data_IF_057618766969
#
_entry.id   IF_057618766969
#
_cell.length_a   1.000
_cell.length_b   1.000
_cell.length_c   1.000
_cell.angle_alpha   90.00
_cell.angle_beta   90.00
_cell.angle_gamma   90.00
#
_symmetry.space_group_name_H-M   'P 1'
#
loop_
_entity.id
_entity.type
_entity.pdbx_description
1 polymer ?
#
# COMPACT_ATOMS: atom_id res chain seq x y z
N UNK A 1 -0.37 10.17 -27.52
CA UNK A 1 1.24 9.54 -27.28
C UNK A 1 1.02 8.82 -25.92
N UNK A 2 1.39 7.69 -26.68
CA UNK A 2 1.45 6.17 -25.11
C UNK A 2 2.63 6.89 -24.26
N UNK A 3 2.20 6.84 -22.74
CA UNK A 3 3.03 7.07 -21.69
C UNK A 3 4.42 5.95 -21.52
N UNK A 4 5.78 6.68 -21.31
CA UNK A 4 6.97 5.52 -21.13
C UNK A 4 6.35 4.18 -19.95
N UNK A 5 5.26 4.62 -19.10
CA UNK A 5 4.78 3.89 -18.17
C UNK A 5 3.96 2.71 -19.05
N UNK A 6 3.06 3.06 -19.62
CA UNK A 6 2.39 2.04 -20.65
C UNK A 6 3.04 1.50 -21.50
N UNK A 7 4.09 2.05 -22.02
CA UNK A 7 4.64 1.46 -22.91
C UNK A 7 5.73 0.18 -22.16
N UNK A 8 6.07 0.55 -21.06
CA UNK A 8 6.85 -0.76 -19.88
C UNK A 8 6.02 -1.33 -19.72
N UNK A 9 4.94 -1.04 -19.28
CA UNK A 9 3.50 -1.94 -18.40
C UNK A 9 3.14 -3.21 -19.51
N UNK A 10 3.28 -2.63 -20.82
CA UNK A 10 2.85 -3.26 -22.28
C UNK A 10 3.83 -4.32 -22.40
N UNK A 11 5.25 -3.90 -22.26
CA UNK A 11 6.36 -4.90 -22.30
C UNK A 11 6.44 -5.78 -21.46
N UNK A 12 6.08 -5.58 -20.01
CA UNK A 12 6.10 -6.56 -19.12
C UNK A 12 5.48 -7.43 -18.99
N UNK A 13 4.17 -7.24 -19.74
CA UNK A 13 2.95 -8.19 -19.77
C UNK A 13 3.03 -9.28 -20.92
N UNK A 14 3.60 -8.61 -22.00
CA UNK A 14 3.81 -9.24 -23.14
C UNK A 14 5.07 -10.41 -23.08
N UNK A 15 6.12 -9.85 -22.17
CA UNK A 15 7.39 -10.73 -22.02
C UNK A 15 7.09 -11.55 -21.07
N UNK A 16 6.50 -11.82 -20.05
CA UNK A 16 5.82 -12.64 -19.00
C UNK A 16 6.77 -12.06 -17.63
N UNK A 17 6.56 -10.97 -17.74
CA UNK A 17 7.21 -10.61 -16.34
C UNK A 17 6.01 -10.26 -15.40
N UNK A 18 5.23 -10.43 -15.68
CA UNK A 18 3.87 -9.89 -14.82
C UNK A 18 2.57 -10.46 -15.45
N UNK A 19 1.75 -11.10 -14.75
CA UNK A 19 0.31 -12.05 -15.15
C UNK A 19 -0.57 -11.26 -13.94
N UNK A 20 -2.18 -10.73 -14.62
CA UNK A 20 -3.30 -10.66 -13.83
C UNK A 20 -3.19 -12.02 -12.72
N UNK A 21 -3.53 -11.87 -11.19
CA UNK A 21 -3.51 -13.22 -10.46
C UNK A 21 -5.05 -13.65 -10.61
N UNK A 22 -4.89 -14.80 -10.74
CA UNK A 22 -6.17 -15.57 -11.51
C UNK A 22 -6.83 -15.36 -12.56
N UNK A 23 -5.94 -15.21 -13.59
CA UNK A 23 -6.12 -14.54 -15.02
C UNK A 23 -7.44 -15.98 -15.70
N UNK A 24 -7.18 -17.05 -15.46
CA UNK A 24 -8.46 -17.80 -16.03
C UNK A 24 -9.24 -17.47 -15.79
N UNK A 25 -9.87 -16.67 -14.58
CA UNK A 25 -11.24 -16.60 -13.85
C UNK A 25 -11.61 -15.47 -13.94
N UNK A 26 -10.74 -14.38 -14.75
CA UNK A 26 -10.83 -13.15 -15.15
C UNK A 26 -9.80 -11.98 -14.87
N UNK A 27 -8.84 -12.61 -14.06
CA UNK A 27 -7.97 -11.88 -13.12
C UNK A 27 -8.56 -10.60 -11.85
N UNK A 28 -7.25 -10.44 -11.35
CA UNK A 28 -7.81 -9.27 -10.24
C UNK A 28 -7.18 -8.30 -10.81
N UNK A 29 -7.93 -7.44 -10.84
CA UNK A 29 -7.41 -5.72 -10.92
C UNK A 29 -6.24 -5.35 -10.45
N UNK A 30 -6.18 -5.07 -8.68
CA UNK A 30 -5.02 -5.02 -7.95
C UNK A 30 -4.25 -5.72 -7.19
N UNK A 31 -3.82 -7.20 -7.81
CA UNK A 31 -3.40 -8.49 -7.80
C UNK A 31 -2.00 -8.63 -8.84
N UNK A 32 -0.96 -8.71 -8.84
CA UNK A 32 -0.36 -9.25 -10.08
C UNK A 32 0.19 -10.84 -9.29
N UNK A 33 0.83 -11.27 -10.79
CA UNK A 33 1.74 -12.61 -10.30
C UNK A 33 2.83 -12.25 -11.25
N UNK A 34 4.34 -12.65 -10.59
CA UNK A 34 5.34 -12.38 -11.30
C UNK A 34 5.72 -13.93 -12.31
N UNK A 35 5.94 -13.74 -13.57
CA UNK A 35 6.55 -14.55 -14.06
C UNK A 35 7.78 -14.85 -14.18
N UNK A 36 8.43 -15.94 -14.35
CA UNK A 36 9.96 -16.09 -13.98
C UNK A 36 10.84 -14.99 -14.47
N UNK A 37 11.03 -14.03 -15.54
CA UNK A 37 11.67 -13.02 -15.82
C UNK A 37 11.49 -11.95 -14.51
N UNK A 38 10.24 -11.65 -13.99
CA UNK A 38 10.06 -10.79 -13.48
C UNK A 38 10.23 -11.01 -11.56
N UNK A 39 10.10 -12.70 -11.32
CA UNK A 39 10.91 -12.82 -9.92
C UNK A 39 12.45 -12.65 -9.91
N UNK A 40 13.00 -12.86 -11.07
CA UNK A 40 14.29 -12.73 -11.41
C UNK A 40 14.73 -11.17 -11.06
N UNK A 41 13.79 -10.11 -11.72
CA UNK A 41 14.02 -9.04 -11.44
C UNK A 41 13.45 -8.35 -10.08
N UNK A 42 12.92 -8.82 -9.36
CA UNK A 42 12.22 -8.69 -8.35
C UNK A 42 13.68 -9.02 -7.30
N UNK A 43 14.00 -9.98 -7.71
CA UNK A 43 14.81 -10.32 -6.37
C UNK A 43 16.19 -10.05 -6.47
N UNK A 44 16.44 -9.60 -7.54
CA UNK A 44 17.65 -8.85 -7.97
C UNK A 44 17.58 -7.55 -7.03
N UNK A 45 16.27 -6.80 -7.36
CA UNK A 45 15.94 -5.51 -6.51
C UNK A 45 16.16 -5.60 -4.92
N UNK A 46 15.38 -6.52 -4.54
CA UNK A 46 15.08 -6.82 -3.37
C UNK A 46 16.92 -6.76 -2.76
N UNK A 47 17.43 -8.07 -2.94
CA UNK A 47 18.69 -8.44 -3.07
C UNK A 47 19.88 -7.00 -2.62
N UNK A 48 19.52 -6.10 -3.93
CA UNK A 48 20.51 -4.76 -3.90
C UNK A 48 20.14 -3.78 -2.62
N UNK A 49 18.51 -4.09 -2.51
CA UNK A 49 18.46 -3.18 -1.84
C UNK A 49 18.32 -3.23 0.00
N UNK A 50 18.34 -4.67 0.16
CA UNK A 50 19.08 -5.05 0.94
C UNK A 50 20.41 -5.09 1.95
N UNK A 51 21.19 -5.70 0.70
CA UNK A 51 22.95 -4.81 0.68
C UNK A 51 23.40 -3.32 0.53
N UNK A 52 22.43 -2.81 0.34
CA UNK A 52 22.76 -1.20 0.21
C UNK A 52 21.86 -0.61 1.77
N UNK A 53 20.91 -1.14 2.11
CA UNK A 53 20.04 -0.28 3.24
C UNK A 53 20.56 -1.26 4.72
N UNK A 54 20.85 -2.45 4.87
CA UNK A 54 20.83 -3.34 5.77
C UNK A 54 22.86 -3.73 6.03
N UNK A 55 22.65 -4.83 4.90
CA UNK A 55 23.81 -5.54 5.36
C UNK A 55 25.32 -4.60 5.26
N UNK A 56 25.17 -3.82 4.54
CA UNK A 56 26.61 -2.60 4.23
C UNK A 56 26.93 -1.72 5.40
N UNK A 57 25.78 -1.21 6.21
CA UNK A 57 25.42 -0.68 7.52
C UNK A 57 26.23 -1.36 8.64
N UNK A 58 26.48 -0.65 9.48
CA UNK A 58 27.39 -0.92 10.93
C UNK A 58 25.84 -0.76 12.04
N UNK A 59 24.97 0.22 11.38
CA UNK A 59 23.87 0.89 12.44
C UNK A 59 22.78 0.12 12.22
N UNK A 60 22.36 -0.66 11.29
CA UNK A 60 21.39 -1.35 11.02
C UNK A 60 20.87 -2.64 11.24
N UNK A 61 20.03 -3.37 11.53
CA UNK A 61 19.87 -4.63 11.73
C UNK A 61 18.89 -5.18 10.96
N UNK A 62 18.43 -6.06 9.96
CA UNK A 62 17.27 -6.57 9.70
C UNK A 62 16.70 -7.10 9.96
N UNK A 63 14.88 -6.87 10.21
CA UNK A 63 13.85 -7.68 10.46
C UNK A 63 12.88 -7.97 10.10
N UNK A 64 11.93 -8.78 9.58
CA UNK A 64 11.32 -9.56 8.76
C UNK A 64 9.94 -9.51 9.77
N UNK A 65 8.88 -8.99 9.58
CA UNK A 65 7.80 -8.53 10.58
C UNK A 65 6.73 -9.52 10.00
N UNK A 66 5.86 -9.86 10.72
CA UNK A 66 4.56 -10.16 10.18
C UNK A 66 3.36 -9.57 8.97
N UNK A 67 2.87 -10.49 8.13
CA UNK A 67 2.37 -9.71 7.82
C UNK A 67 0.31 -9.40 7.99
N UNK A 68 0.52 -10.23 8.83
CA UNK A 68 -0.98 -10.02 9.68
C UNK A 68 -0.82 -9.73 10.96
N UNK A 69 -0.96 -8.70 11.39
CA UNK A 69 -0.78 -8.04 12.83
C UNK A 69 -2.12 -8.00 13.58
N UNK A 70 -2.72 -8.19 14.84
CA UNK A 70 -3.25 -7.72 15.53
C UNK A 70 -4.22 -6.02 15.18
N UNK A 71 -5.05 -6.36 16.01
CA UNK A 71 -5.98 -4.99 15.66
C UNK A 71 -5.80 -3.97 16.23
N UNK A 72 -5.18 -4.16 17.97
CA UNK A 72 -4.67 -3.17 18.64
C UNK A 72 -3.15 -2.58 17.92
N UNK A 73 -2.29 -2.96 16.82
CA UNK A 73 -1.36 -2.11 16.93
C UNK A 73 -1.62 -1.29 15.74
N UNK A 74 -2.79 -1.63 15.12
CA UNK A 74 -3.47 -0.44 13.78
C UNK A 74 -4.16 0.13 14.77
N UNK A 75 -5.01 -0.16 15.98
CA UNK A 75 -6.09 1.21 16.53
C UNK A 75 -4.68 1.61 17.26
N UNK A 76 -3.85 1.26 17.70
CA UNK A 76 -2.53 2.42 18.65
C UNK A 76 -1.89 3.40 17.36
N UNK A 77 -1.68 2.44 16.20
CA UNK A 77 -0.98 3.46 14.87
C UNK A 77 -1.90 4.55 14.49
N UNK A 78 -3.40 4.76 14.73
CA UNK A 78 -4.54 5.38 14.17
C UNK A 78 -4.87 4.80 13.04
N UNK A 79 -4.37 4.00 12.21
CA UNK A 79 -4.53 3.39 10.90
C UNK A 79 -6.27 3.01 10.89
N UNK A 80 -6.70 2.14 11.82
CA UNK A 80 -8.04 2.04 11.78
C UNK A 80 -9.30 2.81 11.95
N UNK A 81 -8.71 4.04 11.91
CA UNK A 81 -9.75 5.23 12.07
C UNK A 81 -9.55 6.12 10.91
N UNK A 82 -8.44 6.24 10.50
CA UNK A 82 -7.85 7.40 9.31
C UNK A 82 -7.82 6.63 8.61
N UNK A 83 -7.16 5.61 7.97
CA UNK A 83 -6.81 4.68 6.69
C UNK A 83 -8.06 4.54 5.94
N UNK A 84 -8.51 5.85 5.21
CA UNK A 84 -10.28 5.92 4.48
C UNK A 84 -9.43 6.75 3.65
N UNK A 85 -10.20 6.45 2.34
CA UNK A 85 -10.10 7.13 1.16
C UNK A 85 -11.54 7.35 1.05
N UNK A 86 -11.88 9.21 0.52
CA UNK A 86 -13.50 9.34 0.67
C UNK A 86 -13.61 9.04 -1.50
N UNK A 87 -14.07 7.31 -1.27
CA UNK A 87 -14.54 7.14 -3.15
C UNK A 87 -15.96 8.05 -3.00
N UNK A 88 -16.22 8.30 -4.71
CA UNK A 88 -17.33 8.77 -5.09
C UNK A 88 -17.27 7.54 -6.36
N UNK A 89 -18.65 7.41 -6.54
CA UNK A 89 -18.99 6.45 -8.04
C UNK A 89 -19.88 7.66 -9.00
N UNK A 90 -18.86 7.75 -10.32
CA UNK A 90 -20.23 8.52 -11.72
C UNK A 90 -21.38 7.57 -11.99
N UNK A 91 -22.13 8.39 -11.49
CA UNK A 91 -23.40 7.63 -11.64
C UNK A 91 -23.67 7.74 -13.20
N UNK A 92 -22.47 7.67 -14.34
CA UNK A 92 -22.98 7.63 -15.80
C UNK A 92 -22.11 6.23 -16.09
N UNK A 93 -21.32 6.65 -16.07
CA UNK A 93 -19.70 5.31 -16.13
C UNK A 93 -19.66 3.82 -14.93
N UNK A 94 -20.45 4.48 -13.89
CA UNK A 94 -20.48 3.45 -12.90
C UNK A 94 -18.72 3.32 -12.75
N UNK A 95 -17.84 4.62 -12.57
CA UNK A 95 -16.81 4.14 -12.23
C UNK A 95 -16.53 5.22 -10.90
N UNK A 96 -15.37 4.08 -10.19
CA UNK A 96 -15.25 5.27 -8.91
C UNK A 96 -13.84 5.82 -8.62
N UNK A 97 -13.69 6.66 -7.86
CA UNK A 97 -12.39 7.86 -8.15
C UNK A 97 -12.49 8.60 -6.59
N UNK A 98 -11.19 8.44 -6.19
CA UNK A 98 -11.75 9.38 -4.81
C UNK A 98 -11.63 10.99 -4.58
N UNK A 99 -12.72 11.50 -4.09
CA UNK A 99 -13.14 12.71 -4.34
C UNK A 99 -11.84 13.63 -4.17
N UNK A 100 -11.24 13.42 -3.40
CA UNK A 100 -10.00 14.51 -3.05
C UNK A 100 -9.42 14.57 -4.14
N UNK A 101 -8.71 13.70 -4.72
CA UNK A 101 -7.77 13.55 -6.17
C UNK A 101 -8.62 14.16 -7.06
N UNK A 102 -10.09 14.22 -7.22
CA UNK A 102 -11.08 14.87 -8.26
C UNK A 102 -11.06 16.45 -8.15
N UNK A 103 -11.01 16.51 -6.78
CA UNK A 103 -10.58 18.43 -6.21
C UNK A 103 -9.46 19.23 -6.85
N UNK A 104 -8.37 18.29 -6.22
CA UNK A 104 -6.93 18.27 -7.12
C UNK A 104 -6.96 18.61 -8.01
N UNK A 105 -7.18 17.68 -8.87
CA UNK A 105 -7.17 17.62 -10.40
C UNK A 105 -8.20 19.02 -10.85
N UNK A 106 -8.92 19.41 -10.39
CA UNK A 106 -10.07 20.39 -10.58
C UNK A 106 -9.03 21.50 -10.52
N UNK A 107 -8.60 21.86 -9.29
CA UNK A 107 -7.62 23.00 -8.81
C UNK A 107 -6.74 23.10 -9.55
N UNK A 108 -5.71 22.12 -9.71
CA UNK A 108 -4.71 22.50 -10.89
C UNK A 108 -5.34 23.24 -11.96
N UNK A 109 -6.00 22.08 -12.51
CA UNK A 109 -6.17 22.50 -14.20
C UNK A 109 -7.29 24.17 -14.19
N UNK A 110 -7.96 24.21 -13.19
CA UNK A 110 -8.81 25.80 -13.41
C UNK A 110 -8.52 27.02 -12.81
N UNK A 111 -7.06 26.54 -11.35
CA UNK A 111 -6.39 27.69 -10.41
C UNK A 111 -7.21 28.12 -9.66
N UNK A 112 -8.43 26.99 -9.13
CA UNK A 112 -9.48 27.61 -8.20
C UNK A 112 -10.52 25.95 -7.40
N UNK A 113 -10.26 26.18 -6.04
CA UNK A 113 -11.27 25.05 -5.71
C UNK A 113 -12.53 25.22 -5.92
N UNK A 114 -13.16 23.73 -6.45
CA UNK A 114 -14.22 23.66 -6.71
C UNK A 114 -15.70 24.02 -5.64
N UNK A 115 -16.65 24.41 -6.64
CA UNK A 115 -17.59 24.66 -5.09
C UNK A 115 -18.49 23.73 -4.88
N UNK A 116 -17.76 22.27 -4.93
CA UNK A 116 -18.06 21.01 -5.12
C UNK A 116 -18.47 19.82 -6.05
N UNK A 117 -18.57 18.57 -5.67
CA UNK A 117 -18.38 17.83 -6.45
C UNK A 117 -19.52 17.89 -7.64
N UNK A 118 -20.26 18.81 -7.48
CA UNK A 118 -21.80 19.02 -8.60
C UNK A 118 -20.58 19.92 -10.14
N UNK A 119 -19.85 20.40 -9.78
CA UNK A 119 -18.71 20.97 -11.12
C UNK A 119 -17.88 20.20 -11.56
N UNK A 120 -17.27 19.28 -11.21
CA UNK A 120 -16.42 18.09 -11.35
C UNK A 120 -16.64 17.25 -12.58
N UNK A 121 -15.99 17.35 -13.83
CA UNK A 121 -16.52 16.40 -14.96
C UNK A 121 -15.70 15.01 -14.58
N UNK A 122 -16.06 14.06 -15.17
CA UNK A 122 -15.48 12.66 -14.83
C UNK A 122 -14.52 12.64 -15.71
N UNK A 123 -13.41 12.38 -14.99
CA UNK A 123 -11.88 11.99 -15.84
C UNK A 123 -12.23 10.90 -17.20
N UNK A 124 -13.67 9.87 -16.94
CA UNK A 124 -12.84 8.88 -18.17
C UNK A 124 -14.54 9.04 -19.49
N UNK A 125 -15.85 9.83 -18.31
CA UNK A 125 -16.78 9.98 -19.72
C UNK A 125 -17.42 11.37 -19.92
N UNK A 126 -16.87 12.17 -19.14
CA UNK A 126 -17.00 13.79 -19.35
C UNK A 126 -18.40 14.37 -18.44
N UNK A 127 -18.90 13.32 -18.22
CA UNK A 127 -19.94 13.98 -17.52
C UNK A 127 -19.88 14.72 -16.26
N UNK A 128 -20.47 16.40 -16.02
CA UNK A 128 -20.20 16.55 -15.29
C UNK A 128 -21.56 16.91 -14.24
N UNK A 129 -20.92 16.45 -12.59
CA UNK A 129 -21.46 16.73 -11.54
C UNK A 129 -22.55 15.42 -11.19
N UNK A 130 -22.45 14.63 -11.59
CA UNK A 130 -23.66 13.15 -11.52
C UNK A 130 -22.26 12.40 -11.05
N UNK A 131 -22.16 12.42 -9.28
CA UNK A 131 -21.67 11.83 -8.32
C UNK A 131 -22.56 11.01 -7.23
N UNK A 132 -22.12 9.87 -6.70
CA UNK A 132 -22.07 9.85 -5.78
C UNK A 132 -21.60 10.12 -4.36
N UNK A 133 -22.75 10.63 -3.30
CA UNK A 133 -22.31 11.28 -1.79
C UNK A 133 -20.86 10.04 -1.63
N UNK A 134 -19.56 11.04 -1.04
CA UNK A 134 -18.63 10.44 -0.74
C UNK A 134 -19.15 9.18 0.20
N UNK A 135 -18.51 8.20 -0.06
CA UNK A 135 -18.36 7.20 1.19
C UNK A 135 -16.54 7.22 1.39
N UNK A 136 -16.68 6.92 2.81
CA UNK A 136 -15.18 6.40 3.33
C UNK A 136 -14.94 5.10 3.23
N UNK A 137 -13.78 4.55 2.51
CA UNK A 137 -13.72 3.25 2.18
C UNK A 137 -12.77 3.07 2.77
N UNK A 138 -12.41 2.04 3.88
CA UNK A 138 -11.18 1.46 4.57
C UNK A 138 -10.32 0.80 4.07
N UNK A 139 -9.16 0.83 3.51
CA UNK A 139 -8.13 0.47 2.87
C UNK A 139 -7.20 -0.74 3.33
N UNK A 140 -8.15 -0.61 4.98
CA UNK A 140 -7.26 -1.87 6.15
C UNK A 140 -7.85 -3.31 5.22
N UNK A 141 -6.94 -4.23 4.81
CA UNK A 141 -7.42 -5.79 4.60
C UNK A 141 -7.92 -6.48 5.88
N UNK A 142 -8.78 -6.69 6.24
CA UNK A 142 -9.46 -7.44 7.67
C UNK A 142 -9.24 -8.74 7.43
N UNK A 143 -8.71 -9.79 8.26
CA UNK A 143 -9.67 -10.69 8.31
C UNK A 143 -9.34 -11.39 10.16
N UNK A 144 -9.80 -12.80 9.85
CA UNK A 144 -9.61 -13.12 11.35
C UNK A 144 -8.80 -14.51 11.66
N UNK A 145 -8.72 -14.70 12.54
CA UNK A 145 -7.62 -15.43 12.84
C UNK A 145 -8.23 -16.98 13.91
N UNK A 146 -8.07 -18.37 13.27
CA UNK A 146 -8.82 -18.67 14.13
C UNK A 146 -10.23 -19.44 14.28
N UNK A 147 -11.17 -20.24 14.18
CA UNK A 147 -12.55 -20.98 13.94
C UNK A 147 -13.94 -20.04 14.11
N UNK A 148 -13.63 -18.92 15.10
CA UNK A 148 -14.14 -17.86 15.48
C UNK A 148 -14.51 -16.60 14.96
N UNK A 149 -15.26 -16.25 14.45
CA UNK A 149 -14.68 -14.85 13.89
C UNK A 149 -15.81 -13.71 14.98
N UNK A 150 -14.64 -13.04 15.61
CA UNK A 150 -15.44 -12.08 16.67
C UNK A 150 -13.83 -11.04 17.31
N UNK A 151 -14.04 -10.24 18.03
CA UNK A 151 -13.47 -8.73 18.37
C UNK A 151 -11.95 -9.48 18.53
N UNK A 152 -11.71 -10.54 19.13
CA UNK A 152 -10.51 -10.64 19.88
C UNK A 152 -9.70 -11.57 18.19
N UNK A 153 -10.44 -12.14 17.70
CA UNK A 153 -9.85 -12.51 16.52
C UNK A 153 -9.56 -12.16 15.08
N UNK A 154 -9.77 -10.23 14.93
CA UNK A 154 -9.67 -9.06 14.24
C UNK A 154 -8.05 -9.22 13.98
N UNK A 155 -8.02 -9.45 12.94
CA UNK A 155 -6.63 -8.79 12.41
C UNK A 155 -6.54 -8.09 11.59
N UNK A 156 -5.63 -7.63 10.61
CA UNK A 156 -5.15 -7.07 9.55
C UNK A 156 -3.99 -7.61 8.97
N UNK A 157 -3.61 -7.28 7.64
CA UNK A 157 -2.50 -7.52 6.70
C UNK A 157 -2.15 -6.00 6.81
N UNK A 158 -0.71 -6.38 7.32
CA UNK A 158 -0.31 -4.63 7.04
C UNK A 158 -0.55 -3.95 5.97
N UNK A 159 -1.00 -3.10 5.64
CA UNK A 159 -0.82 -1.62 4.81
C UNK A 159 1.08 -1.25 4.65
N UNK A 160 1.54 -0.91 5.77
CA UNK A 160 2.97 -0.64 5.53
C UNK A 160 3.60 -1.38 6.39
N UNK A 161 4.90 -0.88 6.64
CA UNK A 161 6.06 -2.42 7.68
C UNK A 161 6.43 -1.63 8.47
N UNK A 162 6.28 -0.51 9.12
CA UNK A 162 6.71 0.71 10.17
C UNK A 162 5.99 0.47 11.71
N UNK A 163 5.00 -0.20 11.61
CA UNK A 163 4.56 -0.62 12.94
C UNK A 163 5.31 -2.29 13.89
N UNK A 164 5.10 -3.08 12.38
CA UNK A 164 5.42 -4.34 12.92
C UNK A 164 7.10 -3.94 13.35
N UNK A 165 7.90 -3.14 13.36
CA UNK A 165 9.72 -2.67 13.24
C UNK A 165 9.15 -2.36 14.67
N UNK A 166 8.03 -1.45 14.75
CA UNK A 166 8.22 -0.81 16.26
C UNK A 166 7.58 -1.73 17.92
N UNK A 167 7.07 -2.66 16.85
CA UNK A 167 6.05 -3.56 17.95
C UNK A 167 7.44 -4.70 18.21
N UNK A 168 8.37 -4.77 17.34
CA UNK A 168 9.29 -5.58 17.63
C UNK A 168 10.44 -5.50 18.30
N UNK A 169 10.87 -3.93 18.48
CA UNK A 169 11.98 -3.09 18.47
C UNK A 169 12.52 -3.69 19.58
N UNK A 170 11.43 -4.14 21.05
CA UNK A 170 12.34 -4.12 22.50
C UNK A 170 12.77 -5.48 22.62
N UNK A 171 12.16 -6.62 21.27
CA UNK A 171 12.20 -8.04 21.58
C UNK A 171 13.89 -7.61 20.99
N UNK A 172 14.04 -7.60 19.74
CA UNK A 172 15.07 -7.05 19.19
C UNK A 172 16.08 -6.53 19.68
N UNK A 173 16.47 -5.40 20.10
CA UNK A 173 17.37 -4.89 21.38
C UNK A 173 17.35 -5.95 22.27
N UNK A 174 16.57 -6.46 22.87
CA UNK A 174 16.64 -7.41 23.79
C UNK A 174 17.82 -9.02 23.54
N UNK A 175 17.68 -9.17 22.65
CA UNK A 175 18.13 -10.46 22.11
C UNK A 175 19.21 -10.41 21.04
N UNK A 176 19.43 -9.29 20.42
CA UNK A 176 20.51 -9.06 19.31
C UNK A 176 22.16 -8.83 20.33
N UNK A 177 22.98 -8.97 19.47
CA UNK A 177 24.39 -8.63 20.10
C UNK A 177 24.95 -7.15 20.50
N UNK A 178 23.36 -6.15 19.92
CA UNK A 178 23.54 -4.71 20.15
C UNK A 178 22.83 -4.37 21.76
N UNK A 179 22.69 -5.45 22.64
CA UNK A 179 22.29 -5.42 24.07
C UNK A 179 22.94 -4.13 24.87
N UNK A 180 24.45 -3.66 24.06
CA UNK A 180 24.78 -3.11 24.85
C UNK A 180 24.97 -1.08 24.24
N UNK A 181 24.40 -1.51 22.93
CA UNK A 181 24.11 0.08 22.15
C UNK A 181 22.59 0.84 23.56
N UNK A 182 23.44 1.46 24.28
CA UNK A 182 23.00 3.06 25.00
C UNK A 182 22.66 3.57 23.91
N UNK A 183 21.73 4.52 24.23
CA UNK A 183 21.16 5.61 23.03
C UNK A 183 22.93 6.56 22.81
N UNK A 184 23.37 6.57 21.88
CA UNK A 184 24.46 6.98 21.26
C UNK A 184 26.06 6.55 22.24
N UNK A 185 26.07 5.42 22.45
CA UNK A 185 27.45 4.82 22.73
C UNK A 185 27.79 3.79 22.18
N UNK A 186 28.80 4.03 20.76
CA UNK A 186 29.34 3.52 20.34
C UNK A 186 29.94 2.31 20.99
N UNK A 187 29.86 1.09 20.07
CA UNK A 187 30.21 -0.28 20.49
C UNK A 187 31.92 0.05 20.68
N UNK A 188 32.35 -0.76 21.52
CA UNK A 188 33.25 -1.28 21.90
C UNK A 188 34.31 -1.85 20.72
N UNK A 189 35.14 -1.14 20.19
CA UNK A 189 36.01 -1.94 18.64
C UNK A 189 36.48 -3.42 19.68
#
# INVERSE_FOLDING_TARGET
MESKLEAATQLAKRRGFVFPAGEIYGGTRSAWDYGPLGVALKDNIKHEWWRSMVTTRGDVVGVDTSVILPSEVWVASGHVNVFNDPLVECLNCHKRFRADHLEEHYEAKHGHTPEGMGVIPCPECGTVGKWTQPRDFNMMLRTHLGPVEDENSLHYLRPETAQGIFVDFAEVLGTSPFRHCQYGQKLPQ
#
